data_IF_656317851885
#
_entry.id   IF_656317851885
#
_cell.length_a   1.000
_cell.length_b   1.000
_cell.length_c   1.000
_cell.angle_alpha   90.00
_cell.angle_beta   90.00
_cell.angle_gamma   90.00
#
_symmetry.space_group_name_H-M   'P 1'
#
loop_
_entity.id
_entity.type
_entity.pdbx_description
1 polymer ?
#
# COMPACT_ATOMS: atom_id res chain seq x y z
N UNK A 1 -3.95 -2.49 16.31
CA UNK A 1 -3.71 -1.48 15.06
C UNK A 1 -3.05 -0.68 15.55
N UNK A 2 -2.85 0.71 14.89
CA UNK A 2 -1.47 1.28 15.23
C UNK A 2 -1.64 1.57 16.94
N UNK A 3 -0.58 1.70 17.65
CA UNK A 3 -0.56 2.65 18.88
C UNK A 3 0.35 3.60 18.92
N UNK A 4 1.12 3.87 18.26
CA UNK A 4 2.21 5.17 18.33
C UNK A 4 1.89 6.39 17.83
N UNK A 5 1.70 5.45 16.53
CA UNK A 5 1.64 6.40 14.99
C UNK A 5 0.33 6.35 15.00
N UNK A 6 -0.76 7.68 14.35
CA UNK A 6 -1.68 7.57 14.06
C UNK A 6 -1.66 8.73 12.73
N UNK A 7 -2.29 8.03 11.57
CA UNK A 7 -2.38 9.03 10.39
C UNK A 7 -3.48 8.82 9.96
N UNK A 8 -4.20 10.31 9.33
CA UNK A 8 -5.52 10.57 8.23
C UNK A 8 -4.93 11.38 6.87
N UNK A 9 -5.70 10.39 6.34
CA UNK A 9 -6.02 11.20 4.66
C UNK A 9 -7.48 11.42 4.43
N UNK A 10 -7.63 12.95 3.83
CA UNK A 10 -8.13 13.18 3.80
C UNK A 10 -8.06 14.12 1.70
N UNK A 11 -9.80 14.75 0.77
CA UNK A 11 -9.46 14.95 -0.11
C UNK A 11 -10.02 14.10 -1.10
N UNK A 12 -10.47 14.43 -2.07
CA UNK A 12 -11.26 14.04 -3.63
C UNK A 12 -10.14 13.51 -4.58
N UNK A 13 -10.96 12.43 -5.40
CA UNK A 13 -9.82 12.18 -6.43
C UNK A 13 -9.47 13.53 -7.56
N UNK A 14 -10.38 14.08 -7.82
CA UNK A 14 -11.02 15.48 -8.45
C UNK A 14 -11.05 16.79 -7.91
N UNK A 15 -10.87 16.79 -6.25
CA UNK A 15 -10.91 17.50 -5.39
C UNK A 15 -9.80 18.69 -5.55
N UNK A 16 -9.68 19.86 -4.63
CA UNK A 16 -8.30 20.60 -5.01
C UNK A 16 -7.04 20.08 -4.80
N UNK A 17 -6.85 19.15 -3.74
CA UNK A 17 -5.47 18.46 -3.44
C UNK A 17 -6.24 16.91 -2.14
N UNK A 18 -5.00 16.07 -2.00
CA UNK A 18 -5.23 15.46 -0.80
C UNK A 18 -4.22 15.65 -0.03
N UNK A 19 -5.04 15.12 1.40
CA UNK A 19 -4.12 16.04 2.68
C UNK A 19 -3.88 15.12 3.17
N UNK A 20 -2.70 14.37 4.40
CA UNK A 20 -2.55 13.73 5.17
C UNK A 20 -1.79 14.56 6.58
N UNK A 21 -1.72 13.93 7.50
CA UNK A 21 -1.25 13.88 8.67
C UNK A 21 -0.60 12.43 9.26
N UNK A 22 0.52 12.75 9.47
CA UNK A 22 0.78 11.42 10.27
C UNK A 22 1.64 12.31 12.07
N UNK A 23 1.29 11.36 12.65
CA UNK A 23 1.19 11.94 14.09
C UNK A 23 2.18 10.89 15.24
N UNK A 24 3.21 11.03 16.14
CA UNK A 24 3.70 9.86 16.91
C UNK A 24 5.11 10.30 15.89
N UNK A 25 5.60 10.54 15.16
CA UNK A 25 6.74 10.72 14.20
C UNK A 25 8.14 11.35 16.10
N UNK A 26 9.18 10.74 16.07
CA UNK A 26 10.51 11.11 16.91
C UNK A 26 10.57 12.25 16.40
N UNK A 27 11.01 13.21 16.94
CA UNK A 27 11.80 13.97 16.60
C UNK A 27 13.29 14.02 15.82
N UNK A 28 13.59 14.39 14.63
CA UNK A 28 15.36 14.85 14.40
C UNK A 28 15.38 13.45 13.58
N UNK A 29 14.41 12.66 13.16
CA UNK A 29 13.94 11.74 11.84
C UNK A 29 14.10 12.66 10.42
N UNK A 30 15.46 12.82 9.65
CA UNK A 30 16.27 13.52 8.32
C UNK A 30 14.77 12.84 7.43
N UNK A 31 13.99 13.92 6.77
CA UNK A 31 12.59 13.82 5.72
C UNK A 31 13.13 14.86 4.62
N UNK A 32 12.98 14.56 3.46
CA UNK A 32 12.47 15.52 2.51
C UNK A 32 11.64 15.46 1.26
N UNK A 33 11.06 16.49 0.64
CA UNK A 33 10.19 16.44 -0.36
C UNK A 33 10.34 15.78 -1.43
N UNK A 34 11.90 15.68 -1.41
CA UNK A 34 12.25 14.26 -2.77
C UNK A 34 11.93 13.52 -2.47
N UNK A 35 12.71 12.86 -1.39
CA UNK A 35 12.45 11.59 -1.05
C UNK A 35 10.96 11.04 -1.14
N UNK A 36 10.19 12.01 -0.57
CA UNK A 36 8.36 11.61 -0.79
C UNK A 36 8.29 11.48 -2.13
N UNK A 37 8.93 12.13 -2.78
CA UNK A 37 8.30 12.42 -4.37
C UNK A 37 9.05 11.28 -4.83
N UNK A 38 10.12 11.00 -4.79
CA UNK A 38 10.59 9.47 -5.25
C UNK A 38 9.77 8.45 -4.89
N UNK A 39 9.07 7.76 -3.60
CA UNK A 39 8.19 7.01 -3.74
C UNK A 39 6.62 6.90 -4.35
N UNK A 40 6.32 8.65 -4.28
CA UNK A 40 5.33 8.94 -5.33
C UNK A 40 5.24 8.34 -6.61
N UNK A 41 6.54 8.64 -7.16
CA UNK A 41 7.19 8.96 -8.48
C UNK A 41 6.73 7.13 -8.82
N UNK A 42 7.11 6.24 -8.10
CA UNK A 42 7.37 4.80 -8.01
C UNK A 42 5.65 4.39 -8.14
N UNK A 43 4.89 4.83 -7.44
CA UNK A 43 3.74 4.52 -7.20
C UNK A 43 2.54 4.64 -8.58
N UNK A 44 3.39 5.55 -9.18
CA UNK A 44 3.07 6.43 -10.62
C UNK A 44 2.86 5.03 -11.78
N UNK A 45 4.24 4.66 -11.41
CA UNK A 45 4.94 3.62 -12.49
C UNK A 45 3.85 2.60 -12.65
N UNK A 46 4.34 1.73 -13.64
CA UNK A 46 3.40 0.69 -13.96
C UNK A 46 2.78 0.56 -15.47
N UNK A 47 3.07 -0.53 -16.19
CA UNK A 47 2.22 -1.07 -17.70
C UNK A 47 0.54 -1.32 -17.32
N UNK A 48 0.13 -0.68 -18.68
CA UNK A 48 -1.10 -0.88 -17.82
C UNK A 48 -2.27 0.64 -17.69
N UNK A 49 -1.45 1.30 -17.35
CA UNK A 49 -1.97 2.55 -16.64
C UNK A 49 -2.76 3.62 -17.67
N UNK A 50 -3.74 4.50 -16.94
CA UNK A 50 -4.35 5.37 -18.07
C UNK A 50 -3.96 6.40 -17.99
N UNK A 51 -4.75 6.95 -18.63
CA UNK A 51 -4.01 8.51 -19.20
C UNK A 51 -3.77 9.44 -18.02
N UNK A 52 -4.64 9.43 -17.29
CA UNK A 52 -4.30 10.39 -16.00
C UNK A 52 -2.88 10.27 -15.52
N UNK A 53 -1.83 9.12 -15.45
CA UNK A 53 -0.59 9.36 -14.84
C UNK A 53 -0.07 9.97 -15.83
N UNK A 54 -0.42 10.41 -17.10
CA UNK A 54 0.69 11.51 -17.88
C UNK A 54 0.19 12.84 -17.92
N UNK A 55 -0.99 13.10 -16.66
CA UNK A 55 -1.32 14.59 -16.48
C UNK A 55 -0.50 14.89 -14.70
N UNK A 56 -0.82 13.66 -14.07
CA UNK A 56 -0.40 13.83 -12.39
C UNK A 56 1.03 13.77 -12.63
N UNK A 57 1.62 14.40 -11.91
CA UNK A 57 2.97 14.61 -11.66
C UNK A 57 2.76 14.76 -9.67
N UNK A 58 2.62 13.30 -8.86
CA UNK A 58 2.51 13.69 -7.74
C UNK A 58 4.15 14.03 -6.99
N UNK A 59 3.47 14.95 -6.07
CA UNK A 59 4.67 15.93 -5.51
C UNK A 59 3.91 15.87 -3.78
N UNK A 60 4.44 15.44 -2.93
CA UNK A 60 4.30 15.50 -1.41
C UNK A 60 4.77 17.28 -1.28
N UNK A 61 4.15 18.13 -0.62
CA UNK A 61 4.48 19.45 -0.23
C UNK A 61 4.66 19.12 1.34
N UNK A 62 5.62 19.17 1.74
CA UNK A 62 5.74 18.97 3.06
C UNK A 62 5.19 20.51 4.80
N UNK A 63 3.92 20.54 4.71
CA UNK A 63 3.34 22.23 5.27
C UNK A 63 3.42 22.34 7.02
N UNK A 64 3.92 21.06 7.95
CA UNK A 64 4.03 20.95 9.16
C UNK A 64 4.63 19.70 9.27
N UNK A 65 5.48 20.49 10.87
CA UNK A 65 5.75 19.13 11.01
C UNK A 65 7.33 18.87 11.13
N UNK A 66 8.09 19.52 9.87
CA UNK A 66 9.50 19.47 9.93
C UNK A 66 10.37 20.45 10.28
N UNK A 67 11.21 20.64 9.83
CA UNK A 67 11.96 22.16 10.12
C UNK A 67 13.83 21.92 9.53
N UNK A 68 14.41 22.68 8.89
CA UNK A 68 15.82 22.17 8.39
C UNK A 68 15.78 20.55 7.86
N UNK A 69 14.77 20.15 7.22
CA UNK A 69 14.74 19.08 7.03
C UNK A 69 14.67 17.65 8.26
N UNK A 70 14.21 18.04 9.45
CA UNK A 70 14.19 16.90 10.11
C UNK A 70 12.84 17.43 10.91
N UNK A 71 12.31 16.01 11.55
CA UNK A 71 11.03 16.00 11.98
C UNK A 71 10.53 17.11 13.19
N UNK A 72 10.12 17.26 14.12
CA UNK A 72 9.80 18.55 15.10
C UNK A 72 9.48 17.49 16.41
N UNK A 73 8.88 16.10 16.47
CA UNK A 73 8.15 15.09 17.26
C UNK A 73 6.17 15.76 17.35
N UNK A 74 6.51 16.73 16.43
CA UNK A 74 4.82 17.18 15.99
C UNK A 74 3.98 16.63 14.82
N UNK A 75 2.78 16.44 14.92
CA UNK A 75 2.34 15.85 13.61
C UNK A 75 2.77 16.54 12.19
N UNK A 76 3.08 15.54 11.30
CA UNK A 76 3.64 15.85 9.73
C UNK A 76 3.04 15.76 9.16
N UNK A 77 2.23 17.35 8.61
CA UNK A 77 1.74 17.32 7.40
C UNK A 77 2.01 17.26 6.05
N UNK A 78 1.50 16.89 5.02
CA UNK A 78 1.72 16.40 3.93
C UNK A 78 0.18 16.92 2.81
N UNK A 79 1.17 17.44 2.07
CA UNK A 79 -0.30 18.03 0.87
C UNK A 79 0.09 17.71 -0.47
N UNK A 80 -0.89 17.03 -1.32
CA UNK A 80 -0.23 16.65 -2.62
C UNK A 80 -1.61 17.48 -3.22
N UNK A 81 -1.27 18.44 -4.69
CA UNK A 81 -1.81 18.65 -5.13
C UNK A 81 -2.82 18.36 -6.53
N UNK A 82 -3.88 18.16 -6.49
CA UNK A 82 -4.20 17.97 -7.86
C UNK A 82 -3.87 18.69 -9.43
N UNK A 83 -3.37 18.55 -10.00
CA UNK A 83 -3.12 19.15 -11.53
C UNK A 83 -4.58 19.33 -12.21
N UNK A 84 -5.64 17.91 -12.02
CA UNK A 84 -6.77 18.57 -13.44
C UNK A 84 -7.93 19.35 -12.29
N UNK A 85 -7.63 19.64 -10.82
CA UNK A 85 -8.44 20.70 -10.11
C UNK A 85 -8.97 21.40 -11.25
N UNK A 86 -8.21 22.18 -12.20
CA UNK A 86 -8.66 23.55 -12.95
C UNK A 86 -10.24 22.72 -13.58
N UNK A 87 -10.36 21.36 -13.92
CA UNK A 87 -11.50 21.06 -14.88
C UNK A 87 -12.62 20.39 -13.62
N UNK A 88 -12.37 20.82 -12.57
CA UNK A 88 -13.61 20.08 -11.53
C UNK A 88 -13.78 21.66 -10.99
N UNK A 89 -13.19 22.69 -10.55
CA UNK A 89 -13.80 23.42 -9.88
C UNK A 89 -15.68 23.90 -9.47
N UNK A 90 -16.06 23.42 -10.37
CA UNK A 90 -17.66 23.70 -10.42
C UNK A 90 -18.32 22.67 -9.89
N UNK A 91 -17.83 21.18 -10.24
CA UNK A 91 -18.34 19.76 -10.26
C UNK A 91 -18.17 19.85 -8.40
N UNK A 92 -16.90 20.21 -8.36
CA UNK A 92 -15.96 19.80 -6.87
C UNK A 92 -16.51 20.74 -5.62
N UNK A 93 -16.62 21.91 -6.06
CA UNK A 93 -17.14 23.56 -5.41
C UNK A 93 -17.29 22.59 -4.24
N UNK A 94 -16.42 23.46 -3.15
CA UNK A 94 -17.20 23.29 -1.58
C UNK A 94 -18.61 24.38 -1.35
N UNK A 95 -18.57 25.67 -2.16
CA UNK A 95 -19.41 26.39 -2.10
C UNK A 95 -20.76 25.95 -2.94
N UNK A 96 -21.88 26.18 -2.48
CA UNK A 96 -22.98 25.98 -3.09
C UNK A 96 -23.37 26.86 -4.54
N UNK A 97 -23.59 25.63 -5.81
CA UNK A 97 -23.41 25.92 -7.11
C UNK A 97 -24.95 26.45 -7.62
N UNK A 98 -24.76 27.11 -8.15
CA UNK A 98 -25.99 27.52 -8.43
C UNK A 98 -26.72 27.14 -9.76
N UNK A 99 -25.33 26.34 -10.84
CA UNK A 99 -25.71 25.95 -12.03
C UNK A 99 -25.98 23.89 -12.00
N UNK A 100 -26.85 23.75 -12.86
CA UNK A 100 -27.25 22.53 -13.12
C UNK A 100 -26.12 21.54 -12.89
N UNK A 101 -25.66 20.60 -12.04
CA UNK A 101 -24.60 19.55 -12.10
C UNK A 101 -25.17 18.74 -12.43
N UNK A 102 -24.87 18.00 -13.66
CA UNK A 102 -25.29 16.44 -13.78
C UNK A 102 -24.84 15.30 -12.83
N UNK A 103 -25.54 14.66 -12.02
CA UNK A 103 -25.56 13.95 -10.81
C UNK A 103 -25.02 12.25 -11.82
N UNK A 104 -24.35 11.80 -11.29
CA UNK A 104 -23.65 10.26 -11.70
C UNK A 104 -24.74 9.05 -10.98
N UNK A 105 -25.88 8.76 -11.42
CA UNK A 105 -26.49 7.66 -11.37
C UNK A 105 -26.51 5.92 -11.65
N UNK A 106 -25.33 5.85 -11.94
CA UNK A 106 -25.18 4.56 -12.89
C UNK A 106 -23.70 3.65 -11.54
N UNK A 107 -24.21 3.07 -10.89
CA UNK A 107 -23.56 2.23 -9.96
C UNK A 107 -22.36 1.37 -10.70
N UNK A 108 -20.87 1.31 -10.52
CA UNK A 108 -19.84 0.50 -10.94
C UNK A 108 -20.34 -0.71 -10.08
N UNK A 109 -20.13 -2.26 -10.62
CA UNK A 109 -20.77 -3.52 -9.88
C UNK A 109 -19.39 -2.97 -9.12
N UNK A 110 -18.76 -4.28 -8.21
CA UNK A 110 -17.52 -4.39 -7.83
C UNK A 110 -16.72 -2.87 -7.17
N UNK A 111 -17.62 -1.99 -7.33
CA UNK A 111 -16.72 -0.61 -6.66
C UNK A 111 -17.83 -0.26 -5.28
N UNK A 112 -17.34 0.68 -4.74
CA UNK A 112 -18.20 1.38 -3.48
C UNK A 112 -19.75 1.98 -3.75
N UNK A 113 -19.76 2.45 -5.14
CA UNK A 113 -20.50 2.88 -5.59
C UNK A 113 -22.23 2.91 -4.60
N UNK A 114 -22.72 1.67 -5.07
CA UNK A 114 -23.82 1.50 -4.88
C UNK A 114 -23.89 1.35 -3.02
N UNK A 115 -23.28 0.18 -2.33
CA UNK A 115 -23.16 0.34 -1.33
C UNK A 115 -23.33 1.69 0.04
N UNK A 116 -22.25 2.99 -0.85
CA UNK A 116 -21.31 4.33 0.00
C UNK A 116 -23.39 4.86 -0.50
N UNK A 117 -23.96 5.35 -1.56
CA UNK A 117 -24.92 5.81 -1.62
C UNK A 117 -26.09 5.15 -0.61
N UNK A 118 -25.90 4.06 -0.37
CA UNK A 118 -27.17 3.67 0.67
C UNK A 118 -27.24 3.99 1.86
N UNK A 119 -25.58 3.70 2.38
CA UNK A 119 -25.43 4.02 3.93
C UNK A 119 -25.20 5.55 4.00
N UNK A 120 -25.31 6.88 3.24
CA UNK A 120 -24.82 7.77 3.50
C UNK A 120 -25.96 8.75 3.23
N UNK A 121 -26.96 7.91 2.44
CA UNK A 121 -28.21 8.85 1.70
C UNK A 121 -27.98 9.76 0.87
N UNK A 122 -26.94 9.52 -0.41
CA UNK A 122 -26.58 9.93 -1.48
C UNK A 122 -27.50 9.94 -2.27
N UNK A 123 -28.17 10.99 -3.02
CA UNK A 123 -28.31 10.91 -4.43
C UNK A 123 -27.42 11.00 -5.55
N UNK A 124 -26.39 11.27 -5.10
CA UNK A 124 -25.40 11.68 -6.88
C UNK A 124 -24.19 10.75 -5.99
N UNK A 125 -23.36 9.84 -6.82
CA UNK A 125 -22.34 8.58 -6.56
C UNK A 125 -21.42 9.40 -6.79
N UNK A 126 -21.39 10.29 -7.00
CA UNK A 126 -20.24 11.42 -7.35
C UNK A 126 -19.24 11.62 -5.78
N UNK A 127 -20.48 11.87 -4.84
CA UNK A 127 -20.06 12.23 -3.47
C UNK A 127 -19.37 10.95 -3.22
N UNK A 128 -19.49 9.55 -3.18
CA UNK A 128 -19.07 8.24 -2.94
C UNK A 128 -17.63 8.18 -4.02
N UNK A 129 -17.83 8.00 -4.77
CA UNK A 129 -16.50 7.48 -5.75
C UNK A 129 -15.21 8.54 -5.86
N UNK A 130 -15.68 9.74 -5.41
CA UNK A 130 -14.74 10.39 -5.19
C UNK A 130 -13.12 10.12 -4.31
N UNK A 131 -14.18 10.10 -2.81
CA UNK A 131 -13.54 9.53 -1.74
C UNK A 131 -12.62 8.32 -2.18
N UNK A 132 -13.92 7.07 -2.01
CA UNK A 132 -13.45 5.53 -2.15
C UNK A 132 -12.16 5.18 -3.59
N UNK A 133 -12.27 6.26 -4.80
CA UNK A 133 -11.02 6.37 -5.58
C UNK A 133 -9.89 5.87 -4.79
N UNK A 134 -8.64 4.72 -6.06
CA UNK A 134 -7.38 4.57 -5.80
C UNK A 134 -6.66 5.70 -5.50
N UNK A 135 -7.36 7.18 -5.95
CA UNK A 135 -6.13 8.07 -5.63
C UNK A 135 -5.61 8.73 -4.30
N UNK A 136 -6.58 8.18 -3.07
CA UNK A 136 -6.38 8.17 -2.13
C UNK A 136 -4.89 7.89 -1.51
N UNK A 137 -4.93 6.76 -2.34
CA UNK A 137 -3.24 6.02 -1.89
C UNK A 137 -2.61 6.53 -1.95
N UNK A 138 -2.61 7.99 -2.63
CA UNK A 138 -1.35 8.84 -2.87
C UNK A 138 -0.66 9.09 -1.20
N UNK A 139 -1.79 9.65 -1.00
CA UNK A 139 -1.59 9.85 0.51
C UNK A 139 -0.97 8.90 1.40
N UNK A 140 -1.55 7.79 1.00
CA UNK A 140 -0.78 6.86 2.23
C UNK A 140 0.60 6.09 1.72
N UNK A 141 1.01 6.39 0.45
CA UNK A 141 1.94 6.35 0.21
C UNK A 141 3.29 7.56 0.49
N UNK A 142 2.73 8.55 0.02
CA UNK A 142 3.28 10.08 1.02
C UNK A 142 3.52 9.74 2.38
N UNK A 143 3.11 9.81 3.42
CA UNK A 143 3.08 9.25 4.83
C UNK A 143 3.49 8.24 4.81
N UNK A 144 3.33 6.89 4.70
CA UNK A 144 4.40 5.78 4.14
C UNK A 144 5.88 5.78 4.31
N UNK A 145 6.00 6.74 3.40
CA UNK A 145 7.66 7.07 3.26
C UNK A 145 8.36 8.12 4.46
N UNK A 146 7.31 8.76 5.30
CA UNK A 146 8.17 9.09 6.09
C UNK A 146 8.37 7.85 7.24
N UNK A 147 7.46 7.19 7.51
CA UNK A 147 7.75 5.99 8.23
C UNK A 147 8.59 4.96 7.63
N UNK A 148 8.64 4.90 6.48
CA UNK A 148 9.89 3.93 5.82
C UNK A 148 11.55 4.69 5.90
N UNK A 149 11.56 5.82 6.23
CA UNK A 149 12.53 6.50 6.20
C UNK A 149 13.07 6.39 7.69
N UNK A 150 12.20 6.32 9.09
CA UNK A 150 12.52 5.88 9.82
C UNK A 150 12.95 4.42 9.84
N UNK A 151 12.21 3.55 9.29
CA UNK A 151 12.83 2.46 9.67
C UNK A 151 14.39 2.28 9.27
N UNK A 152 14.71 2.64 7.78
CA UNK A 152 15.80 2.58 7.14
C UNK A 152 17.15 3.54 7.78
N UNK A 153 16.78 4.25 8.78
CA UNK A 153 17.83 5.07 9.89
C UNK A 153 17.92 4.21 10.93
N UNK A 154 17.34 3.08 11.16
CA UNK A 154 17.70 1.81 12.21
C UNK A 154 17.33 0.53 10.76
N UNK A 155 17.92 0.82 10.03
CA UNK A 155 18.90 -0.86 9.24
C UNK A 155 17.53 -2.03 8.90
N UNK A 156 16.28 -1.54 9.20
CA UNK A 156 15.33 -2.37 8.15
C UNK A 156 14.90 -1.68 7.15
N UNK A 157 14.90 -2.51 5.92
CA UNK A 157 14.56 -2.63 4.84
C UNK A 157 13.18 -3.01 4.48
N UNK A 158 12.51 -2.15 3.25
CA UNK A 158 11.48 -2.76 3.21
C UNK A 158 11.17 -3.11 1.56
N UNK A 159 10.93 -3.74 0.83
CA UNK A 159 11.07 -3.94 -0.47
C UNK A 159 9.32 -4.64 -1.23
N UNK A 160 9.20 -4.60 -2.69
CA UNK A 160 8.31 -5.36 -3.50
C UNK A 160 8.60 -6.04 -4.65
N UNK A 161 8.15 -7.17 -5.39
CA UNK A 161 8.17 -7.37 -6.76
C UNK A 161 6.30 -7.64 -6.67
N UNK A 162 6.37 -7.89 -8.14
CA UNK A 162 5.02 -8.62 -8.70
C UNK A 162 5.54 -10.22 -9.05
N UNK A 163 4.26 -11.12 -8.42
CA UNK A 163 4.48 -12.42 -8.91
C UNK A 163 3.56 -13.46 -9.82
N UNK A 164 2.61 -12.09 -9.72
CA UNK A 164 1.28 -13.06 -11.01
C UNK A 164 0.38 -11.62 -11.28
N UNK A 165 0.30 -11.72 -12.69
CA UNK A 165 -0.99 -10.78 -13.35
C UNK A 165 -1.76 -11.97 -13.99
N UNK A 166 -2.98 -11.82 -13.45
CA UNK A 166 -4.19 -12.60 -14.30
C UNK A 166 -3.78 -14.37 -14.15
N UNK A 167 -3.07 -14.75 -14.77
CA UNK A 167 -2.86 -16.53 -14.77
C UNK A 167 -1.23 -16.43 -15.03
N UNK A 168 -0.91 -15.31 -15.83
CA UNK A 168 1.20 -15.14 -15.54
C UNK A 168 1.50 -15.16 -14.49
N UNK A 169 2.49 -16.25 -14.17
CA UNK A 169 2.83 -15.99 -13.03
C UNK A 169 5.02 -15.84 -12.78
N UNK A 170 5.15 -15.50 -12.32
CA UNK A 170 6.97 -15.10 -12.61
C UNK A 170 7.16 -15.87 -10.99
N UNK A 171 8.14 -17.50 -11.19
CA UNK A 171 8.39 -18.08 -9.99
C UNK A 171 10.00 -18.03 -9.66
N UNK A 172 10.52 -17.03 -10.57
CA UNK A 172 12.00 -17.00 -9.87
C UNK A 172 11.88 -16.80 -8.72
N UNK A 173 13.21 -17.53 -7.98
CA UNK A 173 13.35 -16.92 -6.36
C UNK A 173 14.13 -15.42 -6.26
N UNK A 174 13.63 -14.84 -5.29
CA UNK A 174 14.60 -13.28 -4.74
C UNK A 174 15.99 -13.98 -4.88
N UNK A 175 16.55 -13.77 -5.49
CA UNK A 175 18.09 -13.98 -4.84
C UNK A 175 18.64 -13.78 -3.73
N UNK A 176 19.02 -15.00 -2.92
CA UNK A 176 19.24 -14.41 -1.77
C UNK A 176 20.11 -13.41 -1.46
N UNK A 177 21.34 -12.99 -2.15
CA UNK A 177 21.95 -11.57 -2.12
C UNK A 177 21.60 -10.11 -1.63
N UNK A 178 20.02 -10.54 -2.64
CA UNK A 178 19.57 -9.10 -2.62
C UNK A 178 18.35 -8.41 -1.32
N UNK A 179 18.81 -7.55 -1.32
CA UNK A 179 18.31 -6.45 0.04
C UNK A 179 16.89 -6.24 -0.26
N UNK A 180 16.25 -5.93 0.60
CA UNK A 180 14.83 -5.29 -0.06
C UNK A 180 14.87 -4.38 -0.65
N UNK A 181 15.61 -3.64 -0.21
CA UNK A 181 15.58 -1.99 -1.63
C UNK A 181 16.39 -2.53 -2.75
N UNK A 182 16.91 -3.60 -2.60
CA UNK A 182 17.80 -3.75 -3.90
C UNK A 182 17.01 -4.65 -4.62
N UNK A 183 16.01 -5.60 -4.22
CA UNK A 183 15.12 -6.29 -5.10
C UNK A 183 14.01 -5.34 -5.57
N UNK A 184 13.67 -4.21 -4.43
CA UNK A 184 12.55 -3.08 -5.25
C UNK A 184 13.35 -2.16 -6.49
N UNK A 185 14.71 -1.80 -6.85
CA UNK A 185 15.06 -0.86 -7.77
C UNK A 185 15.68 -2.45 -8.90
N UNK A 186 15.42 -3.38 -8.30
CA UNK A 186 15.75 -4.01 -9.26
C UNK A 186 14.09 -4.43 -10.42
N UNK A 187 13.07 -4.39 -9.40
CA UNK A 187 11.58 -5.09 -9.71
C UNK A 187 11.38 -3.31 -10.70
N UNK A 188 11.73 -2.30 -10.39
CA UNK A 188 11.38 -0.78 -10.66
C UNK A 188 11.67 -0.93 -12.31
N UNK A 189 12.63 -1.73 -12.76
CA UNK A 189 13.63 -1.69 -13.93
C UNK A 189 12.34 -2.29 -14.97
N UNK A 190 11.54 -3.30 -14.51
CA UNK A 190 10.30 -4.17 -15.21
C UNK A 190 9.23 -3.18 -15.12
N UNK A 191 8.50 -2.97 -16.26
CA UNK A 191 7.21 -1.99 -16.49
C UNK A 191 5.79 -2.66 -15.44
N UNK A 192 6.14 -4.37 -15.47
CA UNK A 192 5.11 -4.73 -14.66
C UNK A 192 5.83 -5.45 -13.27
N UNK A 193 7.26 -5.18 -13.39
CA UNK A 193 7.68 -5.37 -11.79
C UNK A 193 7.88 -6.47 -11.23
N UNK A 194 7.76 -7.35 -12.10
CA UNK A 194 8.52 -8.75 -11.85
C UNK A 194 10.12 -8.91 -12.68
N UNK A 195 10.62 -10.26 -12.07
CA UNK A 195 11.93 -10.09 -11.84
C UNK A 195 12.73 -10.99 -13.31
N UNK A 196 11.53 -12.21 -13.73
CA UNK A 196 11.69 -12.80 -15.20
C UNK A 196 11.41 -12.25 -16.17
N UNK A 197 11.98 -12.52 -17.07
CA UNK A 197 12.02 -11.37 -18.48
C UNK A 197 10.71 -12.19 -19.41
N UNK A 198 10.99 -13.58 -19.43
CA UNK A 198 9.69 -14.08 -20.20
C UNK A 198 8.58 -14.15 -19.52
N UNK A 199 8.06 -13.95 -17.96
CA UNK A 199 7.14 -13.44 -17.67
C UNK A 199 6.44 -12.44 -17.58
N UNK A 200 7.75 -11.18 -17.82
CA UNK A 200 7.77 -9.70 -17.83
C UNK A 200 6.52 -9.70 -19.46
N UNK A 201 7.44 -10.09 -20.51
CA UNK A 201 6.59 -10.18 -21.68
C UNK A 201 5.43 -11.29 -22.32
N UNK A 202 5.07 -11.90 -21.15
CA UNK A 202 3.75 -12.55 -21.13
C UNK A 202 2.74 -11.61 -20.40
N UNK A 203 3.15 -11.35 -19.17
CA UNK A 203 2.60 -10.28 -18.19
C UNK A 203 1.86 -9.17 -19.46
N UNK A 204 2.90 -7.93 -19.49
CA UNK A 204 2.70 -7.03 -20.71
C UNK A 204 1.31 -7.72 -21.88
N UNK A 205 1.66 -8.84 -22.66
CA UNK A 205 0.61 -9.16 -23.66
C UNK A 205 -0.70 -9.12 -22.51
N UNK A 206 -0.97 -10.05 -21.62
CA UNK A 206 -2.13 -10.36 -21.03
C UNK A 206 -2.75 -8.85 -20.59
N UNK A 207 -1.92 -7.91 -20.44
CA UNK A 207 -2.38 -6.32 -20.12
C UNK A 207 -2.86 -6.11 -21.08
N UNK A 208 -2.15 -6.48 -22.26
CA UNK A 208 -3.04 -5.54 -23.35
C UNK A 208 -3.97 -6.20 -23.92
N UNK A 209 -4.22 -7.51 -24.39
CA UNK A 209 -5.52 -8.22 -24.56
C UNK A 209 -6.99 -7.98 -23.62
N UNK A 210 -6.91 -7.55 -22.12
CA UNK A 210 -7.64 -7.36 -21.37
C UNK A 210 -7.73 -5.91 -21.80
N UNK A 211 -6.85 -4.62 -22.32
CA UNK A 211 -6.95 -3.46 -22.79
C UNK A 211 -8.21 -3.42 -23.79
N UNK A 212 -7.22 -4.49 -25.09
CA UNK A 212 -8.33 -4.99 -26.31
C UNK A 212 -9.37 -4.79 -25.96
N UNK A 213 -10.07 -5.78 -24.68
CA UNK A 213 -11.46 -5.94 -24.88
C UNK A 213 -12.13 -5.28 -24.33
N UNK A 214 -11.27 -4.30 -23.37
CA UNK A 214 -12.10 -3.22 -22.52
C UNK A 214 -12.14 -3.59 -21.21
N UNK A 215 -11.60 -4.78 -20.75
CA UNK A 215 -11.43 -5.03 -19.80
C UNK A 215 -10.23 -4.67 -18.65
N UNK A 216 -10.33 -5.18 -17.48
CA UNK A 216 -8.88 -5.12 -16.46
C UNK A 216 -8.40 -6.57 -15.82
N UNK A 217 -7.41 -6.80 -15.52
CA UNK A 217 -6.79 -7.82 -14.35
C UNK A 217 -6.38 -7.55 -13.06
N UNK A 218 -6.48 -8.20 -12.46
CA UNK A 218 -5.55 -8.30 -11.12
C UNK A 218 -4.20 -9.16 -10.91
N UNK A 219 -3.53 -9.34 -10.04
CA UNK A 219 -2.55 -10.37 -9.52
C UNK A 219 -2.24 -10.39 -8.37
N UNK A 220 -1.10 -10.99 -8.24
CA UNK A 220 -0.22 -11.40 -6.97
C UNK A 220 0.96 -10.37 -6.99
N UNK A 221 1.18 -9.69 -5.59
CA UNK A 221 2.52 -9.17 -5.66
C UNK A 221 3.03 -9.21 -4.34
N UNK A 222 4.61 -9.68 -3.67
CA UNK A 222 5.28 -9.73 -2.77
C UNK A 222 5.77 -9.08 -1.94
N UNK A 223 5.95 -8.79 -0.67
CA UNK A 223 6.43 -7.51 0.15
C UNK A 223 7.17 -8.13 0.80
N UNK A 224 8.39 -7.97 0.87
CA UNK A 224 9.32 -8.46 2.12
C UNK A 224 10.18 -7.36 2.24
N UNK A 225 10.40 -7.57 3.97
CA UNK A 225 11.17 -6.89 5.19
C UNK A 225 12.18 -7.50 5.77
N UNK A 226 13.12 -7.09 5.73
CA UNK A 226 13.86 -7.65 6.41
C UNK A 226 14.71 -6.43 7.75
N UNK A 227 15.87 -7.01 8.17
CA UNK A 227 16.40 -6.08 9.49
C UNK A 227 15.62 -6.17 10.95
N UNK A 228 14.73 -6.94 10.62
CA UNK A 228 13.52 -6.48 12.13
C UNK A 228 14.44 -7.24 13.32
N UNK A 229 14.13 -6.78 14.19
CA UNK A 229 14.40 -7.10 15.66
C UNK A 229 13.51 -8.32 16.19
N UNK A 230 13.96 -8.98 17.07
CA UNK A 230 13.17 -9.79 17.65
C UNK A 230 11.57 -9.09 18.42
N UNK A 231 10.71 -9.69 18.43
CA UNK A 231 9.09 -8.94 19.64
C UNK A 231 8.86 -8.10 18.86
N UNK A 232 8.82 -7.57 17.33
CA UNK A 232 7.94 -6.68 17.19
C UNK A 232 6.68 -7.19 17.17
N UNK A 233 5.48 -6.57 17.95
CA UNK A 233 4.02 -7.29 18.16
C UNK A 233 4.58 -7.67 19.30
N UNK A 234 3.43 -8.56 19.80
CA UNK A 234 3.28 -9.75 20.88
C UNK A 234 2.11 -10.55 20.78
N UNK A 235 2.09 -11.41 21.72
CA UNK A 235 1.55 -12.91 22.27
C UNK A 235 0.15 -13.01 22.92
N UNK A 236 0.15 -11.61 23.66
CA UNK A 236 -0.08 -11.38 24.80
C UNK A 236 -1.90 -11.25 24.77
N UNK A 237 -1.84 -10.16 23.55
CA UNK A 237 -3.34 -10.34 22.70
C UNK A 237 -3.46 -9.94 21.63
N UNK A 238 -4.67 -10.36 20.92
CA UNK A 238 -4.91 -10.45 19.67
C UNK A 238 -4.72 -9.21 18.61
N UNK A 239 -5.48 -8.21 19.25
CA UNK A 239 -5.04 -6.94 18.74
C UNK A 239 -3.47 -6.53 18.89
N UNK A 240 -2.44 -6.89 19.09
CA UNK A 240 -1.13 -6.91 19.45
C UNK A 240 -0.52 -7.55 18.50
N UNK A 241 -1.19 -8.85 18.31
CA UNK A 241 -0.49 -9.35 17.28
C UNK A 241 0.18 -8.73 15.80
N UNK A 242 1.28 -9.16 15.56
CA UNK A 242 1.90 -8.42 14.63
C UNK A 242 1.37 -8.36 13.48
N UNK A 243 1.13 -9.53 12.93
CA UNK A 243 0.50 -10.15 11.57
C UNK A 243 -1.73 -9.35 11.80
N UNK A 244 -1.62 -9.90 12.63
CA UNK A 244 -3.12 -8.94 13.00
C UNK A 244 -3.09 -7.37 12.78
N UNK A 245 -2.36 -6.48 12.88
CA UNK A 245 -2.29 -5.28 12.63
C UNK A 245 -1.96 -5.37 11.11
N UNK A 246 -1.01 -5.80 10.76
CA UNK A 246 -0.62 -6.18 8.85
C UNK A 246 -1.74 -5.94 8.42
N UNK A 247 -2.27 -7.30 8.56
CA UNK A 247 -3.33 -7.69 7.90
C UNK A 247 -4.45 -6.83 7.71
N UNK A 248 -4.84 -6.19 9.27
CA UNK A 248 -6.02 -4.92 9.06
C UNK A 248 -5.56 -3.69 8.09
N UNK A 249 -4.02 -3.58 8.23
CA UNK A 249 -4.05 -2.09 7.12
C UNK A 249 -4.21 -2.29 6.35
N UNK A 250 -3.05 -3.35 5.27
CA UNK A 250 -3.41 -3.89 3.99
C UNK A 250 -4.56 -4.24 3.68
N UNK A 251 -5.60 -5.09 4.15
CA UNK A 251 -6.64 -5.13 3.76
C UNK A 251 -7.89 -3.56 3.64
N UNK A 252 -7.19 -2.82 4.34
CA UNK A 252 -8.00 -1.45 4.16
C UNK A 252 -7.86 -1.11 3.05
N UNK A 253 -6.63 -0.92 2.07
CA UNK A 253 -6.63 -0.72 0.72
C UNK A 253 -7.32 -1.18 -0.21
N UNK A 254 -7.68 0.05 -1.21
CA UNK A 254 -8.64 -0.66 -2.48
C UNK A 254 -7.99 -1.59 -3.23
N UNK A 255 -9.32 -2.91 -3.65
CA UNK A 255 -9.22 -3.99 -4.69
C UNK A 255 -8.58 -4.62 -3.89
N UNK A 256 -7.86 -4.71 -2.45
CA UNK A 256 -7.02 -5.81 -1.50
C UNK A 256 -8.06 -6.67 -1.59
N UNK A 257 -7.91 -8.42 -1.79
CA UNK A 257 -8.57 -9.35 -1.46
C UNK A 257 -8.07 -10.67 -0.36
N UNK A 258 -7.05 -10.74 -0.59
CA UNK A 258 -6.28 -11.97 -0.01
C UNK A 258 -4.91 -11.48 0.69
N UNK A 259 -4.70 -12.00 1.74
CA UNK A 259 -3.14 -11.40 2.16
C UNK A 259 -2.65 -13.15 2.88
N UNK A 260 -1.38 -13.53 2.63
CA UNK A 260 -0.47 -14.59 3.32
C UNK A 260 0.16 -14.29 3.88
N UNK A 261 0.92 -14.71 5.18
CA UNK A 261 2.28 -14.65 5.38
C UNK A 261 2.92 -15.90 5.21
N UNK A 262 4.10 -15.93 5.15
CA UNK A 262 5.25 -16.98 4.85
C UNK A 262 4.61 -18.57 3.89
N UNK A 263 4.31 -19.38 4.20
CA UNK A 263 3.68 -20.58 3.65
C UNK A 263 2.02 -20.05 3.38
N UNK A 264 1.46 -19.41 3.90
CA UNK A 264 0.01 -18.95 3.86
C UNK A 264 -0.24 -20.20 3.72
N UNK A 265 -1.29 -20.44 2.42
CA UNK A 265 -2.09 -21.70 2.09
C UNK A 265 -1.49 -22.62 1.76
N UNK A 266 -0.63 -22.98 1.36
CA UNK A 266 0.12 -23.99 1.15
C UNK A 266 0.98 -24.89 2.06
N UNK A 267 0.62 -23.65 3.41
CA UNK A 267 1.52 -24.61 4.21
C UNK A 267 0.09 -25.43 4.86
N UNK A 268 -0.91 -25.33 4.75
CA UNK A 268 -2.05 -26.45 5.32
C UNK A 268 -2.33 -27.32 4.35
N UNK A 269 -1.56 -27.47 3.71
CA UNK A 269 -1.79 -29.11 2.83
C UNK A 269 -0.43 -29.91 3.08
N UNK A 270 0.67 -29.60 4.29
CA UNK A 270 1.53 -29.99 4.38
C UNK A 270 1.38 -31.22 6.08
N UNK A 271 2.43 -31.77 6.38
CA UNK A 271 2.46 -32.18 8.29
C UNK A 271 3.20 -30.87 8.79
N UNK A 272 2.66 -30.93 9.90
CA UNK A 272 3.23 -30.04 10.99
C UNK A 272 4.83 -29.75 11.24
N UNK A 273 5.42 -31.15 10.84
CA UNK A 273 7.20 -31.31 10.66
C UNK A 273 7.93 -30.43 9.16
N UNK A 274 6.90 -30.63 8.33
CA UNK A 274 7.76 -30.13 7.10
C UNK A 274 7.17 -28.47 7.20
N UNK A 275 6.34 -27.72 8.15
CA UNK A 275 6.03 -26.41 7.97
C UNK A 275 7.00 -25.84 9.19
N UNK A 276 6.95 -26.39 10.65
CA UNK A 276 7.98 -25.50 11.44
C UNK A 276 8.66 -25.05 11.10
N UNK A 277 9.22 -23.69 11.44
CA UNK A 277 10.75 -23.67 11.15
C UNK A 277 11.68 -24.23 12.19
N UNK A 278 12.63 -25.49 12.05
CA UNK A 278 13.70 -26.04 13.73
C UNK A 278 14.75 -24.46 13.60
N UNK A 279 14.82 -24.56 14.81
CA UNK A 279 15.84 -23.73 15.50
C UNK A 279 17.31 -24.30 15.40
N UNK A 280 18.08 -23.25 15.21
CA UNK A 280 19.27 -23.34 15.07
C UNK A 280 19.97 -22.98 16.77
N UNK A 281 21.54 -22.65 16.69
CA UNK A 281 22.53 -21.35 17.37
C UNK A 281 23.66 -21.31 16.58
N UNK A 282 23.95 -20.46 16.41
CA UNK A 282 25.20 -19.88 15.59
C UNK A 282 26.38 -20.05 16.24
N UNK A 283 26.19 -19.93 17.84
CA UNK A 283 27.40 -19.62 18.77
C UNK A 283 26.90 -18.42 19.35
N UNK A 284 26.23 -17.26 18.52
CA UNK A 284 26.26 -16.42 19.45
C UNK A 284 24.42 -15.71 19.55
N UNK A 285 23.93 -16.39 18.56
CA UNK A 285 22.10 -15.59 18.63
C UNK A 285 21.41 -17.19 18.00
N UNK A 286 20.04 -17.31 17.85
CA UNK A 286 19.30 -17.91 17.82
C UNK A 286 18.88 -18.18 16.18
N UNK A 287 19.27 -18.83 15.32
CA UNK A 287 18.28 -19.29 13.80
C UNK A 287 17.84 -19.88 13.86
N UNK A 288 17.00 -20.06 12.72
CA UNK A 288 16.30 -20.73 11.79
C UNK A 288 16.43 -21.32 10.20
N UNK A 289 16.31 -22.40 10.36
CA UNK A 289 16.56 -23.34 8.79
C UNK A 289 15.88 -23.01 8.36
N UNK A 290 14.94 -22.68 7.98
CA UNK A 290 13.68 -22.05 6.75
C UNK A 290 13.01 -21.02 7.29
N UNK A 291 11.76 -20.34 6.74
CA UNK A 291 11.12 -19.07 6.91
C UNK A 291 10.14 -19.63 6.67
N UNK A 292 9.53 -20.49 6.82
CA UNK A 292 7.74 -21.22 6.36
C UNK A 292 6.64 -20.05 7.42
N UNK A 293 7.32 -19.71 8.42
CA UNK A 293 6.06 -18.38 9.12
C UNK A 293 6.50 -16.96 8.71
N UNK A 294 7.13 -16.75 7.80
CA UNK A 294 7.63 -15.78 6.80
C UNK A 294 7.85 -14.45 8.14
N UNK A 295 8.57 -14.98 8.94
CA UNK A 295 9.25 -13.95 9.79
C UNK A 295 8.60 -13.52 10.87
N UNK A 296 7.10 -14.40 11.25
CA UNK A 296 6.58 -13.73 12.31
C UNK A 296 5.72 -15.29 13.02
N UNK A 297 6.49 -15.63 14.44
CA UNK A 297 5.81 -16.56 15.47
C UNK A 297 5.36 -16.00 16.47
N UNK A 298 4.35 -16.59 16.66
CA UNK A 298 3.08 -16.32 18.09
C UNK A 298 2.46 -14.53 17.93
N UNK A 299 2.74 -14.02 16.64
CA UNK A 299 2.16 -12.56 17.20
C UNK A 299 3.39 -11.80 17.17
N UNK A 300 4.61 -11.76 16.86
CA UNK A 300 5.85 -11.39 17.35
C UNK A 300 6.92 -11.34 16.24
N UNK A 301 7.51 -10.91 15.78
CA UNK A 301 8.68 -10.94 14.72
C UNK A 301 9.67 -11.78 15.02
N UNK A 302 10.40 -12.85 14.24
CA UNK A 302 11.07 -13.82 14.87
C UNK A 302 12.64 -13.47 14.50
N UNK A 303 13.01 -12.09 13.96
CA UNK A 303 14.23 -11.49 13.44
C UNK A 303 14.54 -12.03 11.83
N UNK A 304 13.55 -12.92 11.58
CA UNK A 304 13.62 -13.90 9.91
C UNK A 304 13.00 -12.90 9.53
N UNK A 305 13.55 -12.51 7.58
CA UNK A 305 12.57 -11.83 7.06
C UNK A 305 10.83 -12.02 6.98
N UNK A 306 10.24 -10.50 6.86
CA UNK A 306 8.95 -10.99 7.09
C UNK A 306 8.17 -11.08 5.29
N UNK A 307 7.66 -11.96 4.75
CA UNK A 307 7.29 -12.36 3.49
C UNK A 307 5.97 -12.63 3.64
N UNK A 308 5.39 -11.30 2.68
CA UNK A 308 4.06 -11.25 2.60
C UNK A 308 3.44 -11.27 0.69
N UNK A 309 2.49 -12.00 1.04
CA UNK A 309 1.77 -12.11 -0.28
C UNK A 309 0.42 -11.81 -0.54
N UNK A 310 0.07 -10.66 -1.06
CA UNK A 310 -1.22 -9.86 -1.48
C UNK A 310 -1.61 -10.30 -2.63
N UNK A 311 -2.66 -10.59 -2.44
CA UNK A 311 -4.11 -10.64 -3.56
C UNK A 311 -4.96 -9.79 -4.18
N UNK A 312 -5.03 -9.15 -5.53
CA UNK A 312 -5.87 -7.91 -5.81
C UNK A 312 -6.48 -7.94 -6.76
N UNK A 313 -7.84 -7.74 -6.47
CA UNK A 313 -8.96 -8.18 -7.80
C UNK A 313 -8.18 -7.38 -8.60
N UNK A 314 -9.52 -7.30 -10.29
CA UNK A 314 -9.32 -6.18 -11.57
C UNK A 314 -9.91 -5.37 -10.91
N UNK A 315 -9.50 -4.13 -11.03
CA UNK A 315 -10.29 -2.52 -11.31
C UNK A 315 -11.60 -2.78 -12.14
N UNK A 316 -12.63 -2.12 -10.93
CA UNK A 316 -14.05 -2.31 -11.02
C UNK A 316 -14.34 -0.90 -12.45
N UNK A 317 -14.09 -0.42 -12.98
CA UNK A 317 -13.80 0.26 -13.99
C UNK A 317 -13.73 -0.15 -14.95
N UNK A 318 -14.50 -0.39 -16.21
CA UNK A 318 -14.34 -1.16 -17.21
C UNK A 318 -15.11 -0.29 -18.34
N UNK A 319 -13.85 -0.40 -19.44
CA UNK A 319 -14.65 0.31 -20.90
C UNK A 319 -15.95 -0.73 -21.57
N UNK A 320 -15.93 -2.17 -21.55
CA UNK A 320 -16.89 -2.64 -21.51
C UNK A 320 -17.69 -2.89 -20.49
N UNK A 321 -18.61 -2.02 -20.21
CA UNK A 321 -19.51 -1.48 -19.12
C UNK A 321 -19.87 -3.17 -18.61
N UNK A 322 -20.25 -3.41 -17.83
CA UNK A 322 -21.15 -4.34 -17.26
C UNK A 322 -22.38 -3.74 -16.34
N UNK A 323 -23.72 -4.54 -16.06
CA UNK A 323 -24.99 -4.51 -16.46
C UNK A 323 -25.12 -3.42 -14.76
N UNK A 324 -25.89 -2.38 -14.94
CA UNK A 324 -26.14 -1.62 -13.69
C UNK A 324 -27.19 -1.49 -13.49
N UNK A 325 -28.08 -0.55 -12.62
CA UNK A 325 -29.96 0.38 -12.42
C UNK A 325 -29.15 1.68 -12.30
N UNK A 326 -29.93 2.47 -13.04
CA UNK A 326 -30.34 3.94 -12.60
C UNK A 326 -30.82 3.94 -11.06
N UNK A 327 -30.01 4.79 -10.02
CA UNK A 327 -30.84 4.97 -8.75
C UNK A 327 -31.81 5.21 -8.53
N UNK A 328 -32.39 6.42 -9.82
CA UNK A 328 -33.56 6.94 -9.78
C UNK A 328 -34.34 6.44 -10.69
N UNK A 329 -34.14 6.47 -11.79
CA UNK A 329 -35.25 5.79 -12.84
C UNK A 329 -35.65 4.62 -12.64
N UNK A 330 -34.40 3.34 -11.80
CA UNK A 330 -34.33 1.78 -11.42
C UNK A 330 -34.95 1.12 -12.84
N UNK A 331 -34.28 1.82 -13.67
CA UNK A 331 -33.91 1.41 -15.52
C UNK A 331 -32.84 0.84 -15.18
N UNK A 332 -32.48 -0.56 -16.21
CA UNK A 332 -31.10 -1.30 -16.72
C UNK A 332 -30.43 -0.48 -17.39
N UNK A 333 -29.05 0.10 -17.32
CA UNK A 333 -28.23 0.52 -17.82
C UNK A 333 -27.35 0.13 -17.88
N UNK A 334 -26.13 0.07 -18.84
CA UNK A 334 -24.71 0.12 -18.83
C UNK A 334 -24.18 0.94 -17.37
N UNK A 335 -23.29 0.49 -16.51
CA UNK A 335 -22.29 1.15 -15.55
C UNK A 335 -21.79 2.00 -16.08
N UNK A 336 -21.41 3.65 -14.99
CA UNK A 336 -20.86 4.62 -15.26
C UNK A 336 -19.69 3.73 -16.13
N UNK A 337 -19.46 5.09 -16.94
CA UNK A 337 -17.43 4.80 -17.61
C UNK A 337 -16.72 5.83 -16.92
N UNK A 338 -15.65 5.84 -16.74
CA UNK A 338 -14.89 6.48 -16.20
C UNK A 338 -13.44 6.36 -17.35
N UNK A 339 -12.30 7.18 -17.18
CA UNK A 339 -11.26 7.05 -17.55
C UNK A 339 -10.33 5.71 -16.23
N UNK A 340 -10.23 4.52 -16.93
CA UNK A 340 -9.10 3.83 -16.00
C UNK A 340 -8.08 2.74 -16.42
N UNK A 341 -7.18 2.31 -15.36
CA UNK A 341 -5.96 1.34 -15.86
C UNK A 341 -6.83 0.07 -16.12
N UNK A 342 -6.11 -0.74 -17.22
CA UNK A 342 -6.19 -1.83 -16.77
C UNK A 342 -5.61 -3.05 -16.06
N UNK A 343 -4.34 -2.10 -15.81
CA UNK A 343 -4.18 -3.42 -14.52
C UNK A 343 -3.57 -1.90 -13.64
N UNK A 344 -3.15 -2.24 -12.26
CA UNK A 344 -3.14 -1.80 -11.34
C UNK A 344 -2.05 -2.33 -10.29
N UNK A 345 -1.96 -3.49 -10.23
CA UNK A 345 -0.61 -4.61 -9.64
C UNK A 345 0.27 -4.04 -9.09
N UNK A 346 1.34 -3.45 -10.28
CA UNK A 346 3.01 -2.88 -10.20
C UNK A 346 2.83 -1.48 -9.14
N UNK A 347 1.35 -1.23 -8.98
CA UNK A 347 1.64 0.38 -8.61
C UNK A 347 0.86 -0.27 -6.56
N UNK A 348 0.10 -1.35 -6.82
CA UNK A 348 -0.53 -2.06 -5.76
C UNK A 348 0.78 -2.29 -4.54
N UNK A 349 1.52 -3.05 -5.17
CA UNK A 349 2.92 -3.06 -4.26
C UNK A 349 3.41 -2.27 -3.72
N UNK A 350 3.70 -1.11 -4.68
CA UNK A 350 4.20 0.14 -3.98
C UNK A 350 3.62 0.41 -2.31
N UNK A 351 2.11 0.32 -2.75
CA UNK A 351 1.13 0.60 -1.68
C UNK A 351 1.23 -0.19 -0.34
N UNK A 352 1.45 -1.03 -0.72
CA UNK A 352 1.58 -1.95 0.33
C UNK A 352 2.86 -1.98 1.14
N UNK A 353 3.93 -1.68 0.40
CA UNK A 353 5.31 -1.30 1.02
C UNK A 353 5.12 -0.50 2.04
N UNK A 354 4.17 0.97 2.28
CA UNK A 354 4.11 1.62 2.46
C UNK A 354 3.27 1.51 3.58
N UNK A 355 2.07 0.66 3.35
CA UNK A 355 1.38 0.11 4.17
C UNK A 355 1.93 -0.94 5.41
N UNK A 356 3.40 -1.80 5.29
CA UNK A 356 3.81 -2.58 5.69
C UNK A 356 4.91 -1.28 7.22
N UNK A 357 5.56 -0.65 5.66
CA UNK A 357 5.88 0.57 7.10
C UNK A 357 5.04 1.25 8.13
N UNK A 358 3.97 1.00 7.73
CA UNK A 358 3.45 2.14 9.10
C UNK A 358 3.66 1.19 9.89
N UNK A 359 2.88 -0.10 10.08
CA UNK A 359 3.14 -1.36 10.85
C UNK A 359 4.11 -1.58 12.15
N UNK A 360 5.23 -1.80 10.48
CA UNK A 360 6.74 -1.84 11.51
C UNK A 360 7.18 -0.53 12.36
N UNK A 361 7.04 0.53 11.37
CA UNK A 361 7.56 1.31 12.42
C UNK A 361 6.89 2.28 13.95
N UNK A 362 5.09 1.58 14.05
CA UNK A 362 4.68 1.59 14.90
C UNK A 362 4.80 0.80 15.87
N UNK A 363 5.08 -0.51 15.70
CA UNK A 363 5.49 -1.46 16.44
C UNK A 363 6.72 -1.56 17.24
N UNK A 364 7.90 -0.73 16.07
CA UNK A 364 9.18 -0.47 16.67
C UNK A 364 9.23 0.67 17.47
N UNK A 365 8.27 1.57 17.54
CA UNK A 365 8.06 2.86 18.25
C UNK A 365 7.29 2.35 19.65
N UNK A 366 6.55 1.46 19.31
CA UNK A 366 5.99 0.59 20.64
C UNK A 366 6.78 -0.14 21.29
N UNK A 367 7.64 -1.22 20.80
CA UNK A 367 8.20 -2.20 21.41
C UNK A 367 10.08 -0.91 22.31
N UNK A 368 10.32 -0.31 21.54
CA UNK A 368 11.80 0.75 22.25
C UNK A 368 11.54 2.48 22.82
N UNK A 369 10.26 2.81 22.30
CA UNK A 369 10.08 4.09 22.77
C UNK A 369 10.57 5.19 22.22
N UNK A 370 10.80 6.32 22.93
CA UNK A 370 11.56 7.44 22.67
C UNK A 370 10.80 8.73 21.95
N UNK A 371 11.12 9.98 22.47
CA UNK A 371 10.58 11.13 21.42
C UNK A 371 11.62 11.42 20.77
N UNK A 372 12.52 11.02 20.23
CA UNK A 372 13.51 11.37 20.01
C UNK A 372 14.25 10.56 18.94
N UNK A 373 14.84 10.02 17.88
CA UNK A 373 15.99 9.23 17.18
C UNK A 373 17.00 8.92 17.69
N UNK A 374 17.47 9.88 18.64
CA UNK A 374 18.89 9.57 19.32
C UNK A 374 18.13 8.57 20.62
N UNK A 375 17.17 9.22 21.32
CA UNK A 375 16.40 8.03 22.42
C UNK A 375 16.28 6.60 21.77
N UNK A 376 15.48 6.77 20.72
CA UNK A 376 15.28 5.00 19.97
C UNK A 376 16.01 4.41 19.45
N UNK A 377 17.77 4.99 19.33
CA UNK A 377 19.03 4.26 18.48
C UNK A 377 19.50 3.86 20.36
N UNK A 378 19.31 4.80 21.05
CA UNK A 378 19.75 3.86 22.30
C UNK A 378 19.31 3.32 23.29
N UNK A 379 17.89 2.90 23.06
CA UNK A 379 17.05 2.16 23.67
C UNK A 379 16.94 1.02 22.96
N UNK A 380 16.87 0.69 21.57
CA UNK A 380 17.21 -0.52 20.48
C UNK A 380 18.79 -1.16 20.85
N UNK A 381 19.72 -0.19 20.88
CA UNK A 381 21.11 -0.56 21.00
C UNK A 381 21.34 -1.31 22.66
N UNK A 382 20.88 -0.57 23.54
CA UNK A 382 21.24 -1.46 24.91
C UNK A 382 19.90 -2.63 25.19
N UNK A 383 19.13 -2.88 24.06
CA UNK A 383 18.46 -4.09 24.30
C UNK A 383 18.73 -4.81 22.63
N UNK A 384 19.59 -4.91 22.00
CA UNK A 384 20.38 -5.89 21.27
C UNK A 384 20.54 -7.25 21.62
N UNK A 385 20.65 -7.30 22.57
CA UNK A 385 21.57 -8.41 23.60
C UNK A 385 20.56 -9.91 23.32
N UNK A 386 19.52 -10.01 22.26
CA UNK A 386 18.68 -11.48 22.42
C UNK A 386 18.93 -11.74 20.44
#
# INVERSE_FOLDING_TARGET
MLTRLKFLTAGESHGQGLLGILDGMPAGLEVSEDYIGGHLARRQMGYGRGGRMKIEKDFGEIWCGVRHGKTLGAPVGILVRNKDWENWTKKMSVSPVKDHIRKVTLPRPGHADLAGIQKYGFDDIRNVLERSSARETTMRVALGSVCRKLLEDVGIEVGSRVVQIHDVKDESPVPDDLTPNQLSKTSDESPVRCLDKNSEAAMIQTIDNAKKSGDSVGGIFEVIATGLPYGLGSYTQWDRKLHARISALMMSVNAFKGIEIGGGFGGSEKFGSEVHDEIGHDGEKFTRYSNNAGGIEGGMSDAQPIVLRMAMKPIPTLIKPLRSVDIHTKEVKDAHKERTDSCAVPAASIIAESMLCFVLADALLEKFGGDSMAQLKAHMEATAKY
#
